data_IF_338184832605
#
_entry.id   IF_338184832605
#
_cell.length_a   1.000
_cell.length_b   1.000
_cell.length_c   1.000
_cell.angle_alpha   90.00
_cell.angle_beta   90.00
_cell.angle_gamma   90.00
#
_symmetry.space_group_name_H-M   'P 1'
#
loop_
_entity.id
_entity.type
_entity.pdbx_description
1 polymer ?
#
# COMPACT_ATOMS: atom_id res chain seq x y z
N UNK A 1 -3.53 -3.18 2.51
CA UNK A 1 -3.39 -1.98 3.32
C UNK A 1 -4.24 -2.21 4.82
N UNK A 2 -4.12 -1.22 5.55
CA UNK A 2 -5.05 -1.36 6.86
C UNK A 2 -4.66 -2.37 7.59
N UNK A 3 -4.08 -2.87 7.68
CA UNK A 3 -3.74 -3.92 8.66
C UNK A 3 -3.10 -3.54 9.68
N UNK A 4 -3.35 -4.04 11.02
CA UNK A 4 -2.61 -3.91 12.19
C UNK A 4 -1.54 -4.03 12.00
N UNK A 5 -0.53 -3.36 13.09
CA UNK A 5 1.03 -3.39 13.15
C UNK A 5 1.58 -4.66 13.56
N UNK A 6 2.42 -5.47 13.36
CA UNK A 6 2.62 -6.93 13.88
C UNK A 6 2.15 -7.49 12.32
N UNK A 7 1.33 -7.07 11.81
CA UNK A 7 1.02 -8.26 10.27
C UNK A 7 1.88 -8.98 9.55
N UNK A 8 2.02 -10.08 9.71
CA UNK A 8 2.35 -10.57 8.81
C UNK A 8 3.11 -10.12 7.18
N UNK A 9 4.04 -10.31 6.65
CA UNK A 9 4.13 -10.00 5.32
C UNK A 9 4.78 -11.01 4.86
N UNK A 10 5.63 -11.88 5.27
CA UNK A 10 6.46 -12.86 4.49
C UNK A 10 7.50 -13.67 5.33
N UNK A 11 8.09 -14.71 5.00
CA UNK A 11 9.16 -15.25 5.31
C UNK A 11 10.60 -15.08 4.77
N UNK A 12 12.02 -14.61 4.95
CA UNK A 12 12.90 -15.30 4.50
C UNK A 12 13.66 -16.37 5.07
N UNK A 13 14.24 -17.05 3.57
CA UNK A 13 15.16 -18.37 3.80
C UNK A 13 16.63 -18.17 3.44
N UNK A 14 17.42 -18.50 4.29
CA UNK A 14 18.58 -18.67 3.95
C UNK A 14 19.47 -19.99 4.76
N UNK A 15 20.45 -20.22 3.49
CA UNK A 15 21.33 -21.61 4.06
C UNK A 15 22.18 -21.55 4.02
N UNK A 16 23.26 -21.70 5.12
CA UNK A 16 24.68 -21.96 5.23
C UNK A 16 24.86 -23.57 4.94
N UNK A 17 25.66 -24.14 3.92
CA UNK A 17 26.48 -25.21 3.77
C UNK A 17 27.54 -25.93 4.24
N UNK A 18 27.82 -25.26 5.11
CA UNK A 18 29.24 -25.76 5.67
C UNK A 18 29.62 -25.52 7.45
N UNK A 19 27.79 -25.62 7.57
CA UNK A 19 27.63 -25.79 9.46
C UNK A 19 26.41 -26.82 9.39
N UNK A 20 26.58 -27.56 10.12
CA UNK A 20 26.08 -29.03 10.70
C UNK A 20 24.63 -27.94 11.72
N UNK A 21 23.48 -28.01 11.59
CA UNK A 21 22.34 -27.21 12.48
C UNK A 21 22.97 -26.39 13.63
N UNK A 22 22.82 -25.11 12.86
CA UNK A 22 22.92 -23.54 13.91
C UNK A 22 24.03 -22.78 13.35
N UNK A 23 24.08 -22.57 12.00
CA UNK A 23 24.58 -21.58 11.59
C UNK A 23 23.14 -20.83 12.37
N UNK A 24 23.80 -19.93 13.04
CA UNK A 24 22.51 -19.03 13.70
C UNK A 24 22.77 -17.95 12.85
N UNK A 25 22.11 -17.71 11.60
CA UNK A 25 21.95 -16.19 10.41
C UNK A 25 21.30 -15.47 11.27
N UNK A 26 21.72 -14.47 11.18
CA UNK A 26 20.41 -13.21 12.03
C UNK A 26 20.57 -12.53 10.67
N UNK A 27 18.69 -12.46 10.63
CA UNK A 27 18.35 -11.61 9.48
C UNK A 27 18.36 -10.33 10.07
N UNK A 28 18.28 -8.84 8.99
CA UNK A 28 18.20 -7.07 9.35
C UNK A 28 17.70 -7.04 8.15
N UNK A 29 16.77 -6.07 8.10
CA UNK A 29 16.73 -4.88 7.10
C UNK A 29 17.98 -4.18 6.89
N UNK A 30 18.23 -3.58 6.05
CA UNK A 30 19.46 -2.69 5.99
C UNK A 30 19.15 -1.68 4.32
N UNK A 31 19.17 -0.52 5.16
CA UNK A 31 18.82 0.20 6.02
C UNK A 31 17.50 -0.29 6.93
N UNK A 32 17.92 0.04 8.24
CA UNK A 32 16.65 -0.02 8.80
C UNK A 32 15.17 0.36 8.25
N UNK A 33 13.85 -0.31 8.45
CA UNK A 33 12.75 0.48 7.68
C UNK A 33 11.88 0.76 8.96
N UNK A 34 11.28 1.99 8.82
CA UNK A 34 10.00 2.73 9.46
C UNK A 34 8.75 1.93 9.35
N UNK A 35 8.22 1.52 8.39
CA UNK A 35 7.10 0.73 8.21
C UNK A 35 7.27 -1.00 8.40
N UNK A 36 8.73 -1.23 8.34
CA UNK A 36 9.03 -2.87 8.38
C UNK A 36 9.89 -3.23 9.50
N UNK A 37 9.45 -4.59 10.22
CA UNK A 37 10.46 -5.41 10.84
C UNK A 37 10.91 -6.49 10.43
N UNK A 38 11.71 -7.21 10.42
CA UNK A 38 12.60 -8.82 10.59
C UNK A 38 12.83 -9.35 11.94
N UNK A 39 12.04 -10.63 12.33
CA UNK A 39 12.60 -11.50 13.22
C UNK A 39 13.86 -11.99 12.53
N UNK A 40 15.14 -11.53 13.82
CA UNK A 40 16.80 -11.95 13.48
C UNK A 40 17.23 -13.54 13.25
N UNK A 41 15.56 -14.22 13.53
CA UNK A 41 16.22 -15.92 14.16
C UNK A 41 15.24 -15.93 13.34
N UNK A 42 14.10 -16.11 13.27
CA UNK A 42 13.00 -16.91 12.45
C UNK A 42 13.00 -16.55 10.94
N UNK A 43 13.17 -15.43 10.14
CA UNK A 43 12.98 -14.57 9.25
C UNK A 43 11.60 -13.64 9.02
N UNK A 44 11.03 -14.17 9.81
CA UNK A 44 9.44 -13.68 9.54
C UNK A 44 9.45 -12.31 9.55
N UNK A 45 8.86 -11.36 8.60
CA UNK A 45 8.96 -10.29 8.61
C UNK A 45 7.58 -9.46 9.00
N UNK A 46 6.95 -8.75 9.31
CA UNK A 46 6.23 -7.91 10.10
C UNK A 46 6.09 -6.37 9.50
N UNK A 47 4.98 -5.79 9.44
CA UNK A 47 4.47 -4.62 9.60
C UNK A 47 4.89 -3.93 10.99
N UNK A 48 5.68 -2.49 11.18
CA UNK A 48 5.53 -1.86 12.17
C UNK A 48 4.21 -1.14 12.76
N UNK A 49 3.47 -0.83 11.64
CA UNK A 49 2.24 0.17 11.27
C UNK A 49 1.33 -0.33 10.56
N UNK A 50 0.17 0.20 10.17
CA UNK A 50 -0.18 0.04 9.01
C UNK A 50 -0.30 0.54 8.32
N UNK A 51 -0.13 -0.25 6.71
CA UNK A 51 0.24 0.88 5.52
C UNK A 51 -1.34 1.44 4.91
N UNK A 52 -1.00 2.43 4.21
CA UNK A 52 -2.22 3.21 3.19
C UNK A 52 -1.69 2.90 1.89
N UNK A 53 -2.14 2.41 0.74
CA UNK A 53 -1.91 2.15 -0.58
C UNK A 53 -1.45 3.91 -1.57
N UNK A 54 -3.02 4.71 -0.79
CA UNK A 54 -2.64 6.34 -1.45
C UNK A 54 -1.63 6.87 -1.26
N UNK A 55 -1.05 6.33 -0.02
CA UNK A 55 0.37 7.24 0.96
C UNK A 55 1.53 6.56 -0.39
N UNK A 56 1.55 5.36 0.21
CA UNK A 56 2.68 4.68 -0.26
C UNK A 56 2.38 3.47 -0.68
N UNK A 57 2.26 2.67 -2.18
CA UNK A 57 1.55 1.33 -3.20
C UNK A 57 3.14 0.69 -2.81
N UNK A 58 4.19 0.40 -2.81
CA UNK A 58 5.31 -0.12 -3.39
C UNK A 58 6.72 0.38 -2.09
N UNK A 59 7.10 -0.68 -1.57
CA UNK A 59 8.27 -0.75 -0.31
C UNK A 59 9.34 -0.97 -1.22
N UNK A 60 10.96 -1.03 -1.25
CA UNK A 60 12.08 -1.71 -2.15
C UNK A 60 12.56 -1.29 -0.61
N UNK A 61 13.32 -3.03 -0.68
CA UNK A 61 14.01 -3.02 0.93
C UNK A 61 14.94 -3.88 0.50
N UNK A 62 16.17 -4.09 1.10
CA UNK A 62 16.94 -4.88 0.81
C UNK A 62 17.17 -5.43 2.49
N UNK A 63 17.24 -6.74 2.55
CA UNK A 63 17.75 -7.96 3.50
C UNK A 63 18.81 -8.19 3.58
N UNK A 64 19.49 -8.42 4.80
CA UNK A 64 20.72 -9.26 4.82
C UNK A 64 20.61 -10.49 5.91
N UNK A 65 21.28 -11.27 5.29
CA UNK A 65 21.34 -12.57 6.13
C UNK A 65 22.66 -13.01 6.27
N UNK A 66 23.45 -12.89 7.88
CA UNK A 66 24.48 -12.93 8.02
C UNK A 66 25.27 -13.86 9.18
N UNK A 67 26.31 -14.22 9.14
CA UNK A 67 26.49 -15.56 10.10
C UNK A 67 27.31 -15.17 11.33
N UNK A 68 27.08 -15.75 12.23
CA UNK A 68 28.30 -15.56 13.28
C UNK A 68 29.52 -16.10 13.55
N UNK A 69 30.15 -16.37 12.51
CA UNK A 69 31.60 -17.22 12.72
C UNK A 69 32.71 -15.84 12.79
N UNK A 70 33.67 -16.02 13.52
CA UNK A 70 34.60 -15.32 13.64
C UNK A 70 35.00 -13.86 12.75
N UNK A 71 34.66 -14.60 11.26
CA UNK A 71 34.82 -13.82 10.24
C UNK A 71 33.19 -13.64 9.80
N UNK A 72 32.81 -13.14 9.76
CA UNK A 72 30.91 -13.27 9.37
C UNK A 72 31.01 -13.01 7.95
N UNK A 73 30.14 -13.59 7.21
CA UNK A 73 29.84 -13.46 6.24
C UNK A 73 28.67 -13.23 5.85
N UNK A 74 27.87 -12.63 4.92
CA UNK A 74 26.41 -11.92 4.86
C UNK A 74 26.41 -12.19 3.28
N UNK A 75 24.77 -11.88 3.13
CA UNK A 75 24.39 -12.05 1.56
C UNK A 75 23.02 -11.36 1.52
N UNK A 76 23.06 -10.35 0.34
CA UNK A 76 21.99 -9.32 0.66
C UNK A 76 20.67 -9.94 -0.29
N UNK A 77 19.65 -9.25 -0.49
CA UNK A 77 18.71 -9.77 -1.06
C UNK A 77 17.86 -8.50 -1.58
N UNK A 78 17.18 -7.87 -2.79
CA UNK A 78 16.08 -6.87 -2.73
C UNK A 78 14.95 -7.48 -2.42
N UNK A 79 14.09 -7.14 -1.65
CA UNK A 79 12.47 -7.53 -1.22
C UNK A 79 11.42 -6.46 -1.84
N UNK A 80 10.51 -6.77 -2.58
CA UNK A 80 9.98 -5.64 -3.02
C UNK A 80 7.84 -6.13 -2.39
N UNK A 81 7.86 -4.68 -2.00
CA UNK A 81 6.34 -5.30 -1.35
C UNK A 81 5.65 -4.40 -1.77
N UNK A 82 4.71 -4.84 -1.77
CA UNK A 82 3.23 -4.28 -3.18
C UNK A 82 1.79 -3.93 -2.03
N UNK A 83 1.95 -3.27 -1.76
CA UNK A 83 0.31 -2.77 -0.48
C UNK A 83 -0.76 -3.24 -1.88
N UNK A 84 -1.68 -3.77 -1.38
CA UNK A 84 -2.78 -4.24 -2.35
C UNK A 84 -3.97 -3.02 -1.64
N UNK A 85 -4.65 -2.72 -2.57
CA UNK A 85 -5.90 -2.00 -2.63
C UNK A 85 -6.93 -2.60 -1.67
N UNK A 86 -7.92 -1.60 -0.75
CA UNK A 86 -8.78 -1.70 -0.17
C UNK A 86 -9.78 -0.53 -0.15
N UNK A 87 -11.31 -0.97 -0.55
CA UNK A 87 -12.02 0.03 -0.90
C UNK A 87 -13.05 0.88 0.47
N UNK A 88 -11.48 1.91 0.97
CA UNK A 88 -11.63 2.63 1.89
C UNK A 88 -11.80 4.09 1.96
N UNK A 89 -11.71 4.44 0.76
CA UNK A 89 -12.13 5.91 -0.19
C UNK A 89 -13.66 6.26 -0.39
N UNK A 90 -14.32 7.47 -0.32
CA UNK A 90 -14.93 7.39 -0.80
C UNK A 90 -15.10 8.09 -1.85
N UNK A 91 -15.90 8.61 -3.54
CA UNK A 91 -15.94 9.93 -4.19
C UNK A 91 -15.98 11.11 -3.76
N UNK A 92 -15.03 11.41 -3.94
CA UNK A 92 -15.25 12.75 -3.65
C UNK A 92 -15.58 14.25 -4.68
N UNK A 93 -16.64 14.95 -4.96
CA UNK A 93 -16.98 15.36 -5.30
C UNK A 93 -15.71 17.03 -5.77
N UNK A 94 -15.51 16.85 -6.78
CA UNK A 94 -14.35 18.04 -7.46
C UNK A 94 -14.55 19.14 -8.02
N UNK A 95 -15.57 19.13 -9.23
CA UNK A 95 -16.32 20.11 -10.13
C UNK A 95 -17.76 19.78 -10.11
N UNK A 96 -18.72 20.48 -9.83
CA UNK A 96 -18.35 21.84 -9.34
C UNK A 96 -18.07 22.51 -7.73
N UNK A 97 -17.52 23.26 -7.58
CA UNK A 97 -17.28 23.56 -5.99
C UNK A 97 -18.44 24.15 -5.92
N UNK A 98 -18.84 24.98 -6.84
CA UNK A 98 -20.59 25.58 -5.94
C UNK A 98 -21.52 24.20 -5.68
N UNK A 99 -22.07 24.96 -4.80
CA UNK A 99 -23.71 23.38 -4.64
C UNK A 99 -24.85 24.52 -5.28
N UNK A 100 -24.72 25.43 -5.95
CA UNK A 100 -25.94 26.37 -6.81
C UNK A 100 -25.48 26.76 -8.17
N UNK A 101 -26.47 25.37 -8.94
CA UNK A 101 -26.00 25.83 -10.56
C UNK A 101 -27.36 26.72 -10.79
N UNK A 102 -27.23 27.55 -11.70
CA UNK A 102 -28.48 28.74 -12.22
C UNK A 102 -28.73 28.48 -13.95
N UNK A 103 -29.56 27.98 -14.26
CA UNK A 103 -30.08 27.67 -15.50
C UNK A 103 -31.00 29.03 -15.75
N UNK A 104 -30.94 29.14 -17.22
CA UNK A 104 -32.08 30.40 -17.56
C UNK A 104 -33.25 29.45 -18.32
N UNK A 105 -34.63 29.85 -18.01
CA UNK A 105 -35.57 28.89 -18.39
C UNK A 105 -36.33 28.84 -19.79
N UNK A 106 -35.35 29.97 -19.92
CA UNK A 106 -34.98 29.67 -22.10
C UNK A 106 -34.41 29.00 -22.75
N UNK A 107 -33.83 28.42 -22.14
CA UNK A 107 -32.74 27.39 -22.75
C UNK A 107 -33.78 26.61 -23.26
N UNK A 108 -33.00 25.76 -24.77
CA UNK A 108 -33.60 25.00 -25.72
C UNK A 108 -33.31 23.37 -24.68
N UNK A 109 -33.78 22.14 -25.01
CA UNK A 109 -33.87 21.07 -24.66
C UNK A 109 -32.45 20.44 -24.78
N UNK A 110 -31.46 19.56 -24.32
CA UNK A 110 -30.04 18.97 -24.60
C UNK A 110 -28.91 20.35 -24.03
N UNK A 111 -29.30 21.62 -23.52
CA UNK A 111 -28.45 22.19 -23.09
C UNK A 111 -27.84 21.65 -21.62
N UNK A 112 -26.52 21.85 -21.91
CA UNK A 112 -25.40 21.08 -20.37
C UNK A 112 -25.30 21.83 -19.40
N UNK A 113 -26.20 21.97 -18.30
CA UNK A 113 -26.39 22.71 -17.31
C UNK A 113 -25.43 22.31 -16.22
N UNK A 114 -25.00 21.64 -16.19
CA UNK A 114 -23.34 21.89 -15.60
C UNK A 114 -22.58 20.41 -15.58
N UNK A 115 -21.33 19.98 -15.49
CA UNK A 115 -20.47 19.22 -15.72
C UNK A 115 -20.16 18.66 -14.38
N UNK A 116 -20.53 17.74 -13.76
CA UNK A 116 -20.00 16.48 -12.44
C UNK A 116 -18.90 15.99 -13.03
N UNK A 117 -17.49 16.26 -11.68
CA UNK A 117 -16.71 15.56 -11.36
C UNK A 117 -15.87 15.03 -10.20
N UNK A 118 -16.71 13.88 -10.14
CA UNK A 118 -16.28 12.61 -8.74
C UNK A 118 -14.91 12.04 -8.62
N UNK A 119 -13.97 11.94 -7.81
CA UNK A 119 -12.85 11.59 -7.93
C UNK A 119 -12.62 10.59 -6.67
N UNK A 120 -12.66 9.46 -7.27
CA UNK A 120 -12.18 7.91 -5.84
C UNK A 120 -10.54 8.17 -5.90
N UNK A 121 -9.65 7.77 -4.16
CA UNK A 121 -8.01 7.77 -4.51
C UNK A 121 -8.00 6.10 -4.15
N UNK A 122 -8.67 5.39 -4.32
CA UNK A 122 -8.33 3.80 -4.65
C UNK A 122 -7.96 3.33 -6.08
N UNK A 123 -7.97 2.46 -5.93
CA UNK A 123 -7.21 1.65 -7.23
C UNK A 123 -8.31 0.77 -8.25
N UNK A 124 -8.21 0.63 -9.67
CA UNK A 124 -9.03 -0.07 -10.24
C UNK A 124 -10.71 0.09 -10.26
N UNK A 125 -10.84 -0.91 -9.69
CA UNK A 125 -12.74 -0.98 -9.70
C UNK A 125 -13.54 -0.70 -8.31
N UNK A 126 -12.23 -0.45 -7.37
CA UNK A 126 -12.59 0.42 -6.20
C UNK A 126 -12.85 1.76 -6.54
N UNK A 127 -11.83 2.52 -7.15
CA UNK A 127 -12.08 3.91 -7.34
C UNK A 127 -12.94 4.27 -8.91
N UNK A 128 -13.76 2.68 -9.39
CA UNK A 128 -15.24 3.51 -10.61
C UNK A 128 -16.20 4.20 -9.99
N UNK A 129 -16.57 5.60 -10.63
CA UNK A 129 -17.31 6.16 -10.06
C UNK A 129 -18.04 5.86 -11.09
N UNK A 130 -19.92 5.81 -10.59
CA UNK A 130 -20.84 6.00 -10.79
C UNK A 130 -21.69 7.30 -11.05
N UNK A 131 -22.48 7.49 -11.51
CA UNK A 131 -23.04 9.34 -11.54
C UNK A 131 -24.73 8.32 -12.06
N UNK A 132 -25.70 9.08 -10.87
CA UNK A 132 -27.18 8.88 -11.14
C UNK A 132 -27.59 9.91 -10.98
N UNK A 133 -28.80 10.80 -11.25
CA UNK A 133 -29.50 11.84 -10.64
C UNK A 133 -31.21 11.03 -10.13
N UNK A 134 -31.10 11.53 -9.02
CA UNK A 134 -32.02 11.23 -8.23
C UNK A 134 -33.60 12.24 -8.80
N UNK A 135 -34.66 11.04 -8.67
CA UNK A 135 -35.80 12.37 -8.93
C UNK A 135 -36.24 13.41 -7.49
N UNK A 136 -36.19 14.22 -7.49
CA UNK A 136 -36.71 15.09 -6.88
C UNK A 136 -38.44 14.49 -6.14
N UNK A 137 -38.74 14.70 -4.89
CA UNK A 137 -40.00 14.71 -4.24
C UNK A 137 -41.01 15.84 -5.15
#
# INVERSE_FOLDING_TARGET
ENLPRGAPVGVLHATDKDLDNNAALRFSLIPSNSSFQINPISGEMFTREPLDRETKSVYELVAEARDQGITPRSTRVSVRVMVTDVNDNSPDLVDPQEDVISVREEQPPGTEVVRVKAVDRDQGTNATVTYSILKSR
#
